data_IF_353975158242
#
_entry.id   IF_353975158242
#
_cell.length_a   1.000
_cell.length_b   1.000
_cell.length_c   1.000
_cell.angle_alpha   90.00
_cell.angle_beta   90.00
_cell.angle_gamma   90.00
#
_symmetry.space_group_name_H-M   'P 1'
#
loop_
_entity.id
_entity.type
_entity.pdbx_description
1 polymer ?
#
# COMPACT_ATOMS: atom_id res chain seq x y z
N UNK A 1 -4.66 -6.68 1.25
CA UNK A 1 -3.49 -5.93 0.50
C UNK A 1 -2.51 -7.16 0.55
N UNK A 2 -1.45 -7.19 -0.56
CA UNK A 2 -0.38 -7.97 -0.64
C UNK A 2 1.17 -7.71 -0.68
N UNK A 3 1.93 -7.93 -0.46
CA UNK A 3 3.54 -7.43 -1.02
C UNK A 3 4.60 -7.96 -1.73
N UNK A 4 5.62 -7.63 -1.96
CA UNK A 4 6.50 -8.46 -2.53
C UNK A 4 7.50 -9.62 -1.98
N UNK A 5 7.93 -8.47 -0.84
CA UNK A 5 8.84 -9.48 0.43
C UNK A 5 8.00 -9.90 1.87
N UNK A 6 6.70 -10.05 1.34
CA UNK A 6 5.81 -10.27 2.97
C UNK A 6 5.66 -12.09 2.84
N UNK A 7 5.74 -12.22 3.90
CA UNK A 7 5.27 -13.48 4.66
C UNK A 7 3.72 -13.73 4.68
N UNK A 8 3.45 -14.94 4.83
CA UNK A 8 2.17 -15.61 5.01
C UNK A 8 1.32 -15.27 6.44
N UNK A 9 0.30 -14.32 7.01
CA UNK A 9 -0.39 -14.63 7.70
C UNK A 9 0.60 -13.19 9.56
N UNK A 10 1.35 -12.57 8.88
CA UNK A 10 1.63 -11.48 9.84
C UNK A 10 0.51 -10.48 9.95
N UNK A 11 -0.02 -10.56 11.46
CA UNK A 11 -0.55 -9.08 11.78
C UNK A 11 -0.19 -7.79 11.49
N UNK A 12 -1.05 -6.64 11.74
CA UNK A 12 -0.92 -5.23 11.43
C UNK A 12 0.32 -5.03 12.31
N UNK A 13 1.33 -4.09 12.21
CA UNK A 13 2.08 -3.71 12.99
C UNK A 13 0.97 -3.17 14.42
N UNK A 14 1.80 -3.03 15.39
CA UNK A 14 0.94 -2.22 16.40
C UNK A 14 0.64 -0.97 16.08
N UNK A 15 1.76 -0.24 15.55
CA UNK A 15 1.28 1.07 15.98
C UNK A 15 0.10 1.73 14.61
N UNK A 16 0.39 0.89 13.60
CA UNK A 16 -0.39 0.78 12.17
C UNK A 16 -1.54 0.55 12.65
N UNK A 17 -2.71 -0.36 13.80
CA UNK A 17 -3.59 -0.55 14.48
C UNK A 17 -3.81 0.45 15.44
N UNK A 18 -3.36 1.07 15.74
CA UNK A 18 -3.28 2.44 16.97
C UNK A 18 -3.83 3.31 16.13
N UNK A 19 -3.26 3.98 15.01
CA UNK A 19 -3.06 4.90 14.78
C UNK A 19 -4.06 4.69 13.56
N UNK A 20 -4.90 3.90 12.83
CA UNK A 20 -6.03 3.91 12.29
C UNK A 20 -7.38 3.39 13.21
N UNK A 21 -6.89 2.99 14.06
CA UNK A 21 -8.40 2.87 15.21
C UNK A 21 -8.89 4.18 15.37
N UNK A 22 -7.43 5.51 15.48
CA UNK A 22 -8.05 6.75 15.61
C UNK A 22 -9.21 7.69 14.66
N UNK A 23 -8.64 6.93 13.59
CA UNK A 23 -9.37 7.25 12.68
C UNK A 23 -10.57 6.44 12.34
N UNK A 24 -10.82 5.37 13.02
CA UNK A 24 -12.07 4.54 13.10
C UNK A 24 -12.27 2.82 12.36
N UNK A 25 -11.20 2.69 11.50
CA UNK A 25 -10.43 1.80 10.86
C UNK A 25 -9.91 0.85 11.89
N UNK A 26 -10.29 -0.41 11.70
CA UNK A 26 -9.77 -1.55 12.66
C UNK A 26 -9.30 -2.77 11.82
N UNK A 27 -7.40 -2.61 12.11
CA UNK A 27 -6.69 -3.66 11.28
C UNK A 27 -6.34 -5.06 12.16
N UNK A 28 -7.29 -4.86 13.23
CA UNK A 28 -6.60 -5.80 13.91
C UNK A 28 -7.19 -7.11 13.23
N UNK A 29 -7.94 -7.32 12.69
CA UNK A 29 -8.09 -8.72 11.54
C UNK A 29 -7.12 -9.13 10.61
N UNK A 30 -6.53 -7.91 9.81
CA UNK A 30 -5.50 -7.62 8.89
C UNK A 30 -4.59 -9.23 8.84
N UNK A 31 -3.91 -9.91 7.84
CA UNK A 31 -3.29 -10.86 7.70
C UNK A 31 -2.54 -10.40 6.41
N UNK A 32 -1.14 -10.18 6.57
CA UNK A 32 -0.14 -10.21 5.40
C UNK A 32 -0.46 -11.45 4.11
N UNK A 33 -0.24 -11.36 3.05
CA UNK A 33 -0.29 -12.39 2.07
C UNK A 33 0.56 -12.00 1.04
N UNK A 34 1.84 -13.34 0.60
CA UNK A 34 2.68 -12.07 -0.16
C UNK A 34 2.01 -12.07 -1.75
N UNK A 35 2.67 -11.09 -2.86
CA UNK A 35 1.94 -10.60 -4.05
C UNK A 35 2.37 -12.14 -4.67
N UNK A 36 1.44 -12.27 -5.47
CA UNK A 36 1.43 -13.43 -6.66
C UNK A 36 0.63 -13.17 -7.81
N UNK A 37 1.11 -13.97 -8.69
CA UNK A 37 0.50 -13.24 -10.10
C UNK A 37 -0.86 -13.52 -10.13
N UNK A 38 -1.93 -14.56 -9.50
CA UNK A 38 -3.39 -14.67 -9.34
C UNK A 38 -3.75 -13.49 -8.85
N UNK A 39 -3.13 -12.65 -7.57
CA UNK A 39 -3.41 -11.67 -7.25
C UNK A 39 -3.52 -10.48 -8.20
N UNK A 40 -2.55 -9.73 -8.87
CA UNK A 40 -2.35 -9.39 -9.57
C UNK A 40 -2.95 -9.48 -10.89
N UNK A 41 -3.28 -10.67 -11.47
CA UNK A 41 -4.15 -10.72 -12.57
C UNK A 41 -6.12 -10.69 -12.25
N UNK A 42 -5.96 -10.72 -10.70
CA UNK A 42 -7.35 -10.73 -10.39
C UNK A 42 -7.58 -9.16 -9.79
N UNK A 43 -6.74 -7.78 -9.97
CA UNK A 43 -7.40 -7.31 -9.35
C UNK A 43 -7.24 -5.97 -10.33
N UNK A 44 -8.31 -5.07 -10.69
CA UNK A 44 -9.09 -3.83 -12.07
C UNK A 44 -7.68 -3.24 -11.82
N UNK A 45 -7.71 -2.55 -10.59
CA UNK A 45 -6.16 -1.89 -10.34
C UNK A 45 -5.21 -2.24 -9.14
N UNK A 46 -3.82 -1.95 -9.46
CA UNK A 46 -2.75 -1.86 -8.39
C UNK A 46 -2.07 -1.31 -7.72
N UNK A 47 -1.96 -0.26 -6.27
CA UNK A 47 -1.57 0.51 -6.18
C UNK A 47 0.17 0.30 -5.62
N UNK A 48 0.89 0.83 -5.50
CA UNK A 48 2.43 0.80 -4.88
C UNK A 48 2.75 1.77 -4.22
N UNK A 49 3.33 1.46 -2.92
CA UNK A 49 3.39 2.17 -2.30
C UNK A 49 5.16 3.40 -2.55
N UNK A 50 5.82 2.75 -3.14
CA UNK A 50 6.78 3.22 -3.77
C UNK A 50 7.18 3.10 -5.41
N UNK A 51 7.94 3.64 -6.32
CA UNK A 51 8.36 3.37 -7.51
C UNK A 51 9.14 2.27 -7.62
N UNK A 52 10.28 1.67 -6.77
CA UNK A 52 10.61 0.76 -6.82
C UNK A 52 9.97 -0.50 -6.52
N UNK A 53 8.71 -0.65 -6.18
CA UNK A 53 7.53 -1.63 -5.54
C UNK A 53 6.97 -1.32 -7.32
N UNK A 54 6.16 -0.67 -8.23
CA UNK A 54 5.95 -0.84 -9.50
C UNK A 54 6.65 -1.14 -10.02
N UNK A 55 7.77 -0.98 -10.51
CA UNK A 55 9.36 -1.13 -10.67
C UNK A 55 9.30 -2.46 -11.38
N UNK A 56 9.39 -3.11 -10.01
CA UNK A 56 9.58 -4.87 -9.58
C UNK A 56 8.66 -5.39 -9.84
N UNK A 57 7.42 -4.75 -10.12
CA UNK A 57 6.21 -5.50 -10.76
C UNK A 57 6.72 -5.63 -11.98
N UNK A 58 6.53 -4.51 -12.74
CA UNK A 58 6.79 -4.42 -14.16
C UNK A 58 7.56 -4.75 -15.24
N UNK A 59 8.77 -5.39 -14.44
CA UNK A 59 10.34 -5.91 -14.68
C UNK A 59 9.25 -7.39 -14.89
N UNK A 60 8.53 -7.64 -14.54
CA UNK A 60 8.13 -9.35 -14.75
C UNK A 60 7.09 -9.59 -15.32
N UNK A 61 6.19 -8.68 -15.34
CA UNK A 61 4.82 -8.27 -15.38
C UNK A 61 4.58 -6.72 -16.68
N UNK A 62 5.46 -6.53 -17.92
CA UNK A 62 5.23 -5.32 -18.45
C UNK A 62 3.49 -5.22 -18.92
N UNK A 63 3.00 -6.37 -19.73
CA UNK A 63 1.43 -6.02 -20.07
C UNK A 63 0.59 -5.42 -18.87
N UNK A 64 0.94 -5.37 -17.40
CA UNK A 64 0.18 -5.14 -16.48
C UNK A 64 0.71 -3.34 -16.81
N UNK A 65 1.41 -2.34 -17.27
CA UNK A 65 1.90 -1.40 -17.04
C UNK A 65 0.48 -0.29 -16.72
N UNK A 66 -0.68 -0.49 -17.73
CA UNK A 66 -1.82 0.18 -17.34
C UNK A 66 -2.74 -0.04 -15.99
N UNK A 67 -2.54 -0.88 -15.50
CA UNK A 67 -3.08 -1.12 -14.53
C UNK A 67 -2.09 -1.43 -13.12
N UNK A 68 -1.04 -0.82 -12.93
CA UNK A 68 -0.12 -0.52 -11.83
C UNK A 68 0.61 0.74 -11.77
N UNK A 69 0.10 1.44 -10.80
CA UNK A 69 0.41 3.02 -10.08
C UNK A 69 0.71 2.91 -9.07
N UNK A 70 1.49 4.29 -9.10
CA UNK A 70 1.85 4.72 -7.59
C UNK A 70 0.49 4.92 -6.70
N UNK A 71 0.28 5.11 -5.54
CA UNK A 71 -1.04 5.19 -4.48
C UNK A 71 -0.21 6.56 -4.73
N UNK A 72 0.43 7.56 -4.71
CA UNK A 72 0.25 8.75 -4.68
C UNK A 72 0.48 9.28 -6.28
N UNK A 73 -0.07 10.24 -6.01
CA UNK A 73 -0.67 11.16 -7.33
C UNK A 73 0.19 12.16 -7.53
N UNK A 74 0.83 12.89 -7.15
CA UNK A 74 2.32 13.78 -6.91
C UNK A 74 3.32 12.92 -7.57
N UNK A 75 3.45 11.63 -7.59
CA UNK A 75 4.83 10.86 -7.89
C UNK A 75 5.72 10.43 -7.11
N UNK A 76 5.38 10.98 -5.66
CA UNK A 76 6.30 10.52 -4.65
C UNK A 76 5.88 8.94 -3.74
N UNK A 77 7.11 8.62 -3.20
CA UNK A 77 7.05 7.57 -2.75
C UNK A 77 6.72 7.55 -1.19
N UNK A 78 5.49 6.91 -0.90
CA UNK A 78 4.88 6.22 0.67
C UNK A 78 6.34 6.07 1.17
N UNK A 79 7.17 6.72 2.46
CA UNK A 79 8.17 6.63 3.22
C UNK A 79 7.25 5.06 4.16
N UNK A 80 8.66 4.33 4.28
CA UNK A 80 8.52 2.61 4.62
C UNK A 80 8.63 3.37 6.55
N UNK A 81 7.67 2.90 7.00
CA UNK A 81 7.53 2.75 8.61
C UNK A 81 8.40 2.19 9.53
N UNK A 82 8.60 0.82 9.26
CA UNK A 82 9.24 -0.14 9.77
C UNK A 82 10.25 -0.40 10.44
N UNK A 83 10.27 -0.52 12.01
CA UNK A 83 11.56 -0.64 12.71
C UNK A 83 11.57 0.77 13.10
N UNK A 84 11.47 1.90 12.84
CA UNK A 84 11.07 3.75 13.01
C UNK A 84 10.63 3.95 13.84
N UNK A 85 9.82 3.43 14.11
CA UNK A 85 8.77 4.00 16.16
C UNK A 85 7.68 4.34 15.56
N UNK A 86 6.92 5.27 16.49
CA UNK A 86 5.01 5.49 15.86
C UNK A 86 5.56 7.15 15.30
N UNK A 87 6.14 7.89 15.34
CA UNK A 87 6.36 8.75 14.61
C UNK A 87 6.66 8.43 13.02
N UNK A 88 7.32 7.59 12.23
CA UNK A 88 7.62 7.02 10.99
C UNK A 88 6.14 6.76 10.60
N UNK A 89 5.44 5.88 11.54
CA UNK A 89 4.04 5.54 11.18
C UNK A 89 3.42 6.27 11.01
N UNK A 90 3.20 7.40 11.73
CA UNK A 90 2.58 8.38 11.56
C UNK A 90 2.46 9.32 10.32
N UNK A 91 3.82 9.08 10.13
CA UNK A 91 4.41 9.73 8.49
C UNK A 91 3.82 9.39 7.61
N UNK A 92 3.93 8.45 7.61
CA UNK A 92 3.09 6.97 6.62
C UNK A 92 2.07 7.10 6.70
N UNK A 93 1.17 6.96 7.81
CA UNK A 93 0.35 7.42 7.56
C UNK A 93 -0.69 8.49 6.49
N UNK A 94 0.13 9.49 7.51
CA UNK A 94 -0.22 11.08 6.41
C UNK A 94 0.23 10.93 4.66
N UNK A 95 0.76 10.45 4.84
CA UNK A 95 1.15 10.32 3.16
C UNK A 95 0.48 9.39 2.39
N UNK A 96 -0.25 8.15 3.16
CA UNK A 96 -1.13 7.18 2.46
C UNK A 96 -2.96 7.99 2.27
N UNK A 97 -2.89 8.73 3.39
CA UNK A 97 -4.42 9.33 3.50
C UNK A 97 -4.16 10.42 2.89
N UNK A 98 -4.08 11.22 2.25
CA UNK A 98 -3.44 12.24 1.68
C UNK A 98 -3.73 11.60 -0.14
N UNK A 99 -3.01 10.27 0.15
CA UNK A 99 -2.98 10.08 -1.49
C UNK A 99 -4.07 9.14 -1.96
N UNK A 100 -4.61 8.55 -0.79
CA UNK A 100 -6.21 8.39 -0.68
C UNK A 100 -7.05 9.16 -0.82
N UNK A 101 -6.87 10.23 -0.46
CA UNK A 101 -8.00 11.59 -0.99
C UNK A 101 -8.17 11.62 -2.23
N UNK A 102 -6.84 12.17 -2.92
CA UNK A 102 -6.86 12.52 -4.32
C UNK A 102 -7.38 11.39 -5.11
N UNK A 103 -7.11 10.24 -4.56
CA UNK A 103 -7.79 9.07 -5.40
C UNK A 103 -9.08 8.31 -5.48
N UNK A 104 -9.48 8.68 -4.54
CA UNK A 104 -11.05 8.59 -4.31
C UNK A 104 -11.49 10.03 -5.32
N UNK A 105 -11.08 11.18 -4.79
CA UNK A 105 -11.63 12.22 -5.95
C UNK A 105 -11.71 12.27 -7.64
N UNK A 106 -10.13 11.60 -7.75
CA UNK A 106 -10.31 11.38 -8.90
C UNK A 106 -11.25 10.14 -9.63
N UNK A 107 -11.44 8.98 -8.76
CA UNK A 107 -12.41 7.73 -9.21
C UNK A 107 -14.18 7.69 -8.89
N UNK A 108 -13.88 9.35 -8.58
CA UNK A 108 -15.79 9.43 -8.42
C UNK A 108 -15.82 11.21 -8.82
N UNK A 109 -15.11 11.52 -9.44
CA UNK A 109 -15.44 12.42 -10.45
C UNK A 109 -15.82 12.06 -12.11
#
# INVERSE_FOLDING_TARGET
SAGLAAGVGAPASPESVEICRNDGVDLTHHSSQPLTEELLLAADKVFTMTFGHRETILSQYPELEDRIELLSRNGQDVSDPIGWGMAAYQQCHREIFESLQALVDELTN
#
